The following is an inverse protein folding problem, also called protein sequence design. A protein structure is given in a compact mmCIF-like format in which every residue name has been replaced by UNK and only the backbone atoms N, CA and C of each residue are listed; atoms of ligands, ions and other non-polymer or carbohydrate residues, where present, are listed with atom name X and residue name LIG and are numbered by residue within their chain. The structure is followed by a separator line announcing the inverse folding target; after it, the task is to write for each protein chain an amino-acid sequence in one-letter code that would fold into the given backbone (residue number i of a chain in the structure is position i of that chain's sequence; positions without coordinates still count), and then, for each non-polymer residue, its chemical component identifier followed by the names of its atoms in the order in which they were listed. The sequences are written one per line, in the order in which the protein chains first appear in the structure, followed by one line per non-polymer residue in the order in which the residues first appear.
data_IF_252872218541
#
_entry.id   IF_252872218541
#
_cell.length_a   1.000
_cell.length_b   1.000
_cell.length_c   1.000
_cell.angle_alpha   90.00
_cell.angle_beta   90.00
_cell.angle_gamma   90.00
#
_symmetry.space_group_name_H-M   'P 1'
#
loop_
_entity.id
_entity.type
_entity.pdbx_description
1 polymer ?
#
# COMPACT_ATOMS: atom_id res chain seq x y z
N UNK A 1 -5.92 33.82 -13.09
CA UNK A 1 -4.83 33.25 -12.37
C UNK A 1 -4.00 31.91 -13.41
N UNK A 2 -3.15 32.65 -13.81
CA UNK A 2 -1.92 31.95 -14.54
C UNK A 2 -2.01 30.42 -14.34
N UNK A 3 -1.40 29.71 -15.53
CA UNK A 3 -1.83 28.22 -15.79
C UNK A 3 -0.70 27.19 -14.69
N UNK A 4 0.45 28.58 -14.70
CA UNK A 4 1.62 28.31 -14.12
C UNK A 4 1.73 28.45 -13.11
N UNK A 5 0.90 29.25 -12.22
CA UNK A 5 0.47 29.13 -10.51
C UNK A 5 -0.60 28.06 -10.56
N UNK A 6 -1.66 27.35 -11.11
CA UNK A 6 -2.54 26.90 -10.43
C UNK A 6 -1.40 25.20 -10.53
N UNK A 7 -0.38 24.79 -11.79
CA UNK A 7 0.00 23.87 -11.84
C UNK A 7 1.11 23.90 -10.31
N UNK A 8 1.51 25.05 -10.29
CA UNK A 8 2.38 24.71 -8.93
C UNK A 8 1.92 24.50 -7.83
N UNK A 9 0.59 24.93 -7.36
CA UNK A 9 -0.41 24.52 -6.51
C UNK A 9 -0.82 23.58 -6.53
N UNK A 10 -1.04 22.99 -7.36
CA UNK A 10 -1.70 21.57 -7.55
C UNK A 10 -0.29 20.69 -7.14
N UNK A 11 0.90 20.93 -7.95
CA UNK A 11 2.30 19.73 -7.62
C UNK A 11 2.37 20.56 -5.72
N UNK A 12 2.27 21.19 -5.66
CA UNK A 12 2.42 21.51 -3.79
C UNK A 12 1.79 20.89 -2.99
N UNK A 13 0.27 20.75 -3.07
CA UNK A 13 -0.86 20.02 -2.64
C UNK A 13 -0.86 18.35 -3.04
N UNK A 14 0.03 18.22 -4.55
CA UNK A 14 -0.19 16.49 -4.16
C UNK A 14 1.12 16.53 -2.85
N UNK A 15 2.25 17.24 -3.45
CA UNK A 15 3.43 16.53 -2.18
C UNK A 15 3.06 16.51 -1.05
N UNK A 16 1.76 17.64 -0.37
CA UNK A 16 1.68 17.63 0.91
C UNK A 16 0.65 17.03 1.57
N UNK A 17 -0.26 15.96 0.45
CA UNK A 17 -0.58 15.06 0.98
C UNK A 17 -0.14 13.85 1.11
N UNK A 18 1.14 13.41 0.03
CA UNK A 18 1.78 12.16 0.56
C UNK A 18 2.72 12.48 1.43
N UNK A 19 2.99 13.20 2.00
CA UNK A 19 3.87 14.04 3.25
C UNK A 19 3.13 13.48 4.38
N UNK A 20 1.86 14.17 4.02
CA UNK A 20 0.75 13.87 5.53
C UNK A 20 0.86 12.47 5.70
N UNK A 21 0.11 11.82 4.64
CA UNK A 21 -0.26 10.35 4.59
C UNK A 21 1.25 9.26 4.99
N UNK A 22 2.11 9.41 4.52
CA UNK A 22 3.62 8.97 4.72
C UNK A 22 3.67 9.17 6.28
N UNK A 23 3.83 10.51 6.59
CA UNK A 23 3.66 10.68 8.11
C UNK A 23 3.28 10.25 9.17
N UNK A 24 1.93 10.76 8.73
CA UNK A 24 0.65 10.15 10.04
C UNK A 24 1.19 8.14 9.80
N UNK A 25 1.16 7.89 8.71
CA UNK A 25 1.53 6.47 8.78
C UNK A 25 2.97 6.24 9.44
N UNK A 26 4.24 6.53 9.61
CA UNK A 26 4.97 6.36 10.11
C UNK A 26 5.07 6.85 11.39
N UNK A 27 4.31 7.60 12.13
CA UNK A 27 4.24 8.48 13.47
C UNK A 27 3.27 6.96 14.30
N UNK A 28 2.27 6.73 13.87
CA UNK A 28 1.50 5.11 14.32
C UNK A 28 2.36 4.30 14.26
N UNK A 29 3.12 4.05 12.98
CA UNK A 29 4.42 2.74 13.68
C UNK A 29 5.40 2.97 14.79
N UNK A 30 5.71 4.02 15.02
CA UNK A 30 5.99 4.79 15.97
C UNK A 30 5.92 4.58 17.50
N UNK A 31 4.82 5.13 17.70
CA UNK A 31 3.73 5.61 18.99
C UNK A 31 3.37 3.99 19.44
N UNK A 32 3.36 3.13 19.04
CA UNK A 32 2.64 1.83 19.81
C UNK A 32 3.61 1.19 20.42
N UNK A 33 3.14 0.73 21.31
CA UNK A 33 3.63 -0.49 22.33
C UNK A 33 4.77 -1.41 21.44
N UNK A 34 5.75 -1.44 22.42
CA UNK A 34 7.15 -2.63 21.46
C UNK A 34 6.56 -3.95 22.13
N UNK A 35 6.65 -4.88 21.33
CA UNK A 35 6.22 -6.50 21.82
C UNK A 35 7.14 -6.97 23.43
N UNK A 36 7.95 -6.09 23.94
CA UNK A 36 8.62 -6.49 25.00
C UNK A 36 7.74 -6.00 26.10
N UNK A 37 6.81 -4.76 26.00
CA UNK A 37 5.90 -3.74 27.21
C UNK A 37 4.72 -5.28 27.75
N UNK A 38 4.80 -5.94 27.44
CA UNK A 38 3.93 -6.66 28.08
C UNK A 38 2.81 -6.83 27.26
N UNK A 39 1.96 -8.11 28.45
CA UNK A 39 0.39 -8.07 27.51
C UNK A 39 -0.57 -6.61 27.73
N UNK A 40 -0.25 -6.42 28.93
CA UNK A 40 -1.19 -5.57 29.54
C UNK A 40 -1.02 -4.20 28.95
N UNK A 41 0.27 -3.46 28.15
CA UNK A 41 0.06 -2.41 27.73
C UNK A 41 0.07 -3.00 25.94
N UNK A 42 0.07 -3.46 25.41
CA UNK A 42 -0.64 -4.17 24.25
C UNK A 42 -2.15 -4.24 24.12
N UNK A 43 -2.71 -4.69 25.01
CA UNK A 43 -4.11 -4.71 25.43
C UNK A 43 -4.71 -3.34 25.48
N UNK A 44 -4.24 -2.20 26.13
CA UNK A 44 -4.59 -0.77 26.33
C UNK A 44 -4.08 -0.27 24.77
N UNK A 45 -3.22 -0.41 24.61
CA UNK A 45 -2.96 0.25 23.36
C UNK A 45 -4.40 -0.58 22.23
N UNK A 46 -4.53 -1.84 22.30
CA UNK A 46 -5.27 -2.32 20.88
C UNK A 46 -6.60 -1.42 21.32
N UNK A 47 -7.26 -1.43 22.39
CA UNK A 47 -8.64 -0.22 23.04
C UNK A 47 -8.40 0.78 22.89
N UNK A 48 -6.70 1.53 22.59
CA UNK A 48 -6.95 2.89 22.39
C UNK A 48 -7.96 3.52 21.35
N UNK A 49 -8.19 5.25 21.45
CA UNK A 49 -8.61 5.95 20.17
C UNK A 49 -7.70 6.08 19.04
N UNK A 50 -6.50 5.65 19.40
CA UNK A 50 -5.46 6.47 18.55
C UNK A 50 -5.26 4.89 17.60
N UNK A 51 -5.70 3.26 18.06
CA UNK A 51 -5.45 2.36 17.04
C UNK A 51 -6.94 2.64 16.55
N UNK A 52 -7.94 2.26 17.26
CA UNK A 52 -9.54 2.99 16.33
C UNK A 52 -8.94 3.65 15.42
N UNK A 53 -8.73 4.64 15.37
CA UNK A 53 -8.26 5.86 14.41
C UNK A 53 -7.50 5.31 13.10
N UNK A 54 -6.09 4.79 13.57
CA UNK A 54 -5.82 3.65 12.53
C UNK A 54 -6.29 3.16 11.74
N UNK A 55 -7.32 2.37 12.72
CA UNK A 55 -7.77 0.75 11.83
C UNK A 55 -8.50 1.70 10.84
N UNK A 56 -9.92 3.10 11.10
CA UNK A 56 -10.65 3.26 10.62
C UNK A 56 -9.66 4.42 8.91
N UNK A 57 -9.19 4.99 9.51
CA UNK A 57 -7.89 5.78 8.50
C UNK A 57 -7.27 4.70 7.49
N UNK A 58 -7.00 3.74 7.82
CA UNK A 58 -6.68 2.27 7.08
C UNK A 58 -7.63 1.78 5.74
N UNK A 59 -9.27 1.35 6.63
CA UNK A 59 -9.86 1.22 5.67
C UNK A 59 -10.19 2.14 4.87
N UNK A 60 -10.37 3.40 5.11
CA UNK A 60 -10.54 5.05 4.17
C UNK A 60 -9.50 5.07 3.01
N UNK A 61 -8.33 4.36 3.45
CA UNK A 61 -7.17 4.61 2.34
C UNK A 61 -7.14 3.33 1.54
N UNK A 62 -7.71 2.22 1.92
CA UNK A 62 -8.00 1.23 0.89
C UNK A 62 -9.23 1.00 0.34
N UNK A 63 -9.93 1.57 0.57
CA UNK A 63 -11.44 1.94 0.12
C UNK A 63 -11.28 3.57 -1.20
N UNK A 64 -10.59 4.19 -0.87
CA UNK A 64 -10.46 6.07 -1.71
C UNK A 64 -9.75 5.52 -2.83
N UNK A 65 -8.28 4.66 -2.25
CA UNK A 65 -6.87 3.93 -2.93
C UNK A 65 -7.57 3.23 -4.27
N UNK A 66 -8.49 2.03 -3.88
CA UNK A 66 -8.97 1.47 -4.79
C UNK A 66 -9.81 1.86 -5.72
N UNK A 67 -11.19 2.70 -5.14
CA UNK A 67 -11.87 3.38 -6.18
C UNK A 67 -11.01 4.23 -6.81
N UNK A 68 -10.04 5.00 -6.60
CA UNK A 68 -9.56 5.72 -7.54
C UNK A 68 -9.16 5.29 -8.72
N UNK A 69 -8.33 3.86 -8.19
CA UNK A 69 -7.30 3.14 -9.00
C UNK A 69 -8.77 2.91 -10.11
N UNK A 70 -9.33 2.06 -9.56
CA UNK A 70 -11.01 1.36 -10.76
C UNK A 70 -11.16 2.81 -11.71
N UNK A 71 -11.79 4.23 -10.92
CA UNK A 71 -11.84 5.01 -11.49
C UNK A 71 -11.09 5.82 -12.87
N UNK A 72 -9.68 5.39 -12.35
CA UNK A 72 -8.40 5.77 -13.54
C UNK A 72 -8.65 4.84 -14.54
N UNK A 73 -8.57 3.56 -14.23
CA UNK A 73 -8.96 2.11 -15.09
C UNK A 73 -10.32 2.47 -15.91
N UNK A 74 -11.13 2.58 -15.58
CA UNK A 74 -12.38 2.97 -16.89
C UNK A 74 -12.18 4.73 -17.21
N UNK A 75 -11.35 5.34 -16.60
CA UNK A 75 -11.45 6.45 -17.52
C UNK A 75 -10.08 6.49 -19.04
N UNK A 76 -9.19 5.70 -18.55
CA UNK A 76 -8.11 5.38 -19.39
C UNK A 76 -8.66 4.40 -20.66
N UNK A 77 -9.82 3.23 -20.29
CA UNK A 77 -10.44 2.39 -21.47
C UNK A 77 -10.84 3.60 -22.32
N UNK A 78 -11.72 4.77 -21.77
CA UNK A 78 -12.59 5.25 -22.67
C UNK A 78 -11.46 6.16 -23.49
N UNK A 79 -10.74 6.82 -22.89
CA UNK A 79 -9.92 7.47 -23.73
C UNK A 79 -8.96 6.74 -25.19
N UNK A 80 -8.15 6.01 -24.09
CA UNK A 80 -7.04 5.41 -24.58
C UNK A 80 -6.79 3.48 -24.39
N UNK A 81 -7.89 2.69 -25.16
CA UNK A 81 -7.93 1.22 -25.01
C UNK A 81 -6.96 0.57 -25.18
N UNK A 82 -6.07 0.98 -25.68
CA UNK A 82 -4.88 0.18 -26.53
C UNK A 82 -3.93 0.75 -25.55
N UNK A 83 -3.75 2.00 -24.58
CA UNK A 83 -2.78 2.25 -23.79
C UNK A 83 -3.00 1.40 -22.26
N UNK A 84 -4.31 1.22 -22.21
CA UNK A 84 -4.91 0.72 -20.83
C UNK A 84 -4.53 -0.74 -21.63
N UNK A 85 -4.44 -1.38 -22.53
CA UNK A 85 -3.88 -3.15 -22.22
C UNK A 85 -2.20 -2.97 -21.45
N UNK A 86 -1.61 -1.98 -21.92
CA UNK A 86 0.23 -2.20 -21.03
C UNK A 86 -0.22 -2.11 -19.90
N UNK A 87 -1.15 -1.24 -19.11
CA UNK A 87 -1.14 -0.88 -17.68
C UNK A 87 -2.10 -2.42 -17.07
N UNK A 88 -3.04 -3.13 -18.28
CA UNK A 88 -3.54 -4.12 -17.44
C UNK A 88 -2.48 -5.46 -17.28
N UNK A 89 -1.25 -5.29 -17.94
CA UNK A 89 -0.01 -6.64 -17.86
C UNK A 89 0.60 -6.04 -16.44
N UNK A 90 0.70 -5.07 -16.56
CA UNK A 90 1.23 -4.51 -14.24
C UNK A 90 0.03 -5.26 -13.82
N UNK A 91 -1.11 -5.44 -13.62
CA UNK A 91 -1.85 -6.26 -12.93
C UNK A 91 -2.08 -7.21 -12.78
N UNK A 92 -1.54 -8.13 -13.65
CA UNK A 92 -1.83 -9.22 -13.95
C UNK A 92 -0.39 -10.03 -13.22
N UNK A 93 0.88 -9.37 -14.11
CA UNK A 93 2.01 -9.78 -13.21
C UNK A 93 1.91 -9.84 -12.07
N UNK A 94 1.43 -8.26 -11.11
CA UNK A 94 1.24 -8.39 -9.52
C UNK A 94 0.40 -9.69 -9.29
N UNK A 95 -0.63 -10.07 -9.99
CA UNK A 95 -1.72 -11.33 -9.22
C UNK A 95 -0.46 -12.81 -9.70
N UNK A 96 0.14 -12.68 -10.85
CA UNK A 96 1.39 -13.72 -10.91
C UNK A 96 2.09 -13.66 -9.30
N UNK A 97 2.66 -12.76 -9.02
CA UNK A 97 3.57 -12.74 -8.37
C UNK A 97 2.61 -12.92 -6.79
N UNK A 98 1.53 -12.21 -6.47
CA UNK A 98 0.28 -12.61 -5.82
C UNK A 98 0.27 -14.19 -5.28
N UNK A 99 0.26 -14.71 -6.22
CA UNK A 99 -0.22 -16.58 -6.51
C UNK A 99 1.36 -17.69 -6.23
N UNK A 100 2.36 -16.63 -6.73
CA UNK A 100 3.40 -17.78 -6.35
C UNK A 100 3.48 -16.85 -4.25
N UNK A 101 3.74 -16.66 -3.84
CA UNK A 101 3.07 -16.46 -2.55
C UNK A 101 2.34 -16.60 -1.96
N UNK A 102 0.98 -16.66 -2.85
CA UNK A 102 0.29 -17.66 -1.88
C UNK A 102 -0.40 -19.27 -2.16
N UNK A 103 0.91 -19.80 -3.36
CA UNK A 103 1.17 -21.42 -3.36
C UNK A 103 2.57 -21.43 -2.27
N UNK A 104 3.52 -20.52 -2.43
CA UNK A 104 4.38 -20.88 -1.39
C UNK A 104 3.74 -20.95 0.21
N UNK A 105 2.75 -20.67 0.58
CA UNK A 105 2.35 -20.40 1.62
C UNK A 105 2.84 -19.37 2.82
N UNK A 106 2.30 -19.58 4.23
CA UNK A 106 3.37 -18.98 5.24
C UNK A 106 3.28 -19.97 6.49
N UNK A 107 4.06 -19.58 7.07
CA UNK A 107 4.01 -20.11 8.26
C UNK A 107 3.44 -19.94 9.59
N UNK A 108 3.37 -18.10 9.21
CA UNK A 108 2.37 -17.46 10.33
C UNK A 108 1.04 -18.08 10.35
N UNK A 109 0.75 -17.98 11.80
CA UNK A 109 -0.82 -18.19 12.07
C UNK A 109 -1.34 -17.22 13.28
N UNK A 110 -2.90 -17.20 13.16
CA UNK A 110 -3.27 -16.42 14.15
C UNK A 110 -2.46 -16.10 16.01
N UNK A 111 -2.01 -17.29 15.70
CA UNK A 111 -1.44 -17.07 17.56
C UNK A 111 -0.02 -16.65 17.42
N UNK A 112 0.71 -16.57 16.29
CA UNK A 112 1.84 -16.60 16.37
C UNK A 112 1.88 -14.76 16.21
N UNK A 113 0.54 -14.54 15.19
CA UNK A 113 0.39 -13.02 15.13
C UNK A 113 -0.38 -11.76 15.97
N UNK A 114 -0.43 -12.55 16.76
CA UNK A 114 -1.16 -12.48 18.97
C UNK A 114 -2.12 -11.92 18.11
N UNK A 115 -3.37 -12.11 17.19
CA UNK A 115 -4.24 -11.43 16.89
C UNK A 115 -5.43 -11.26 17.28
N UNK A 116 -5.95 -9.51 17.98
CA UNK A 116 -6.93 -9.65 18.93
C UNK A 116 -8.11 -11.00 18.73
N UNK A 117 -8.88 -10.65 17.07
CA UNK A 117 -9.70 -11.78 16.78
C UNK A 117 -9.13 -12.62 16.12
N UNK A 118 -8.99 -13.90 16.32
CA UNK A 118 -8.90 -15.05 15.61
C UNK A 118 -9.71 -14.95 14.12
N UNK A 119 -8.73 -15.22 12.85
CA UNK A 119 -9.20 -15.73 11.98
C UNK A 119 -8.71 -16.72 11.27
N UNK A 120 -9.32 -17.66 10.17
CA UNK A 120 -9.18 -18.47 9.42
C UNK A 120 -7.93 -18.56 8.95
N UNK A 121 -7.05 -19.39 8.98
CA UNK A 121 -6.06 -19.73 8.12
C UNK A 121 -5.82 -18.94 6.87
N UNK A 122 -7.00 -19.54 6.25
CA UNK A 122 -7.04 -18.81 5.00
C UNK A 122 -6.53 -17.14 4.45
N UNK A 123 -7.69 -16.52 5.82
CA UNK A 123 -7.78 -15.22 5.64
C UNK A 123 -5.95 -14.52 6.46
N UNK A 124 -5.13 -15.24 6.59
CA UNK A 124 -3.98 -15.28 7.07
C UNK A 124 -2.90 -15.29 6.30
N UNK A 125 -3.21 -16.33 5.19
CA UNK A 125 -2.32 -16.90 4.06
C UNK A 125 -2.53 -15.76 3.26
N UNK A 126 -3.76 -15.69 2.65
CA UNK A 126 -4.38 -14.45 1.38
C UNK A 126 -3.55 -13.10 2.13
N UNK A 127 -4.04 -12.70 3.03
CA UNK A 127 -3.49 -11.20 3.44
C UNK A 127 -1.79 -11.38 3.55
N UNK A 128 -1.29 -12.01 4.45
CA UNK A 128 -0.03 -12.13 4.16
C UNK A 128 1.13 -12.37 2.82
N UNK A 129 0.14 -12.90 1.64
CA UNK A 129 0.49 -13.38 0.51
C UNK A 129 0.56 -11.52 -0.44
N UNK A 130 -0.81 -11.10 0.02
CA UNK A 130 -0.87 -9.86 -0.30
C UNK A 130 0.38 -8.84 0.04
N UNK A 131 0.66 -8.78 1.50
CA UNK A 131 1.62 -7.87 1.51
C UNK A 131 3.03 -8.25 1.06
N UNK A 132 3.38 -9.80 0.76
CA UNK A 132 4.88 -9.77 0.33
C UNK A 132 4.48 -9.35 -1.08
N UNK A 133 3.74 -9.47 -2.04
CA UNK A 133 3.10 -8.86 -3.15
C UNK A 133 3.45 -7.54 -3.28
N UNK A 134 3.01 -6.58 -2.35
CA UNK A 134 3.07 -5.42 -1.72
C UNK A 134 4.51 -4.77 -1.62
N UNK A 135 5.37 -5.43 -0.88
CA UNK A 135 6.70 -5.48 -0.70
C UNK A 135 7.62 -5.66 -1.88
N UNK A 136 7.23 -6.22 -2.91
CA UNK A 136 7.90 -6.95 -3.77
C UNK A 136 7.67 -5.84 -5.19
N UNK A 137 6.60 -5.49 -4.93
CA UNK A 137 6.15 -4.29 -6.33
C UNK A 137 6.48 -3.28 -6.00
N UNK A 138 6.88 -2.71 -4.65
CA UNK A 138 7.24 -1.79 -3.66
C UNK A 138 9.02 -1.73 -4.28
N UNK A 139 9.62 -2.50 -3.80
CA UNK A 139 10.94 -2.53 -3.77
C UNK A 139 11.33 -2.17 -5.69
N UNK A 140 10.51 -3.14 -6.49
CA UNK A 140 10.89 -3.04 -7.87
C UNK A 140 10.34 -1.63 -8.40
N UNK A 141 9.18 -0.68 -7.91
CA UNK A 141 8.85 0.22 -8.13
C UNK A 141 10.13 1.27 -7.97
N UNK A 142 10.46 0.89 -6.60
CA UNK A 142 12.05 1.94 -5.76
C UNK A 142 13.04 1.76 -7.09
N UNK A 143 13.44 0.59 -7.55
CA UNK A 143 14.72 -0.04 -7.93
C UNK A 143 14.84 0.66 -9.50
N UNK A 144 13.46 0.71 -10.11
CA UNK A 144 13.29 1.34 -11.18
C UNK A 144 13.16 3.09 -11.11
N UNK A 145 12.46 3.41 -10.35
CA UNK A 145 12.64 5.20 -9.79
C UNK A 145 14.43 5.64 -9.74
N UNK A 146 15.42 4.60 -9.42
CA UNK A 146 16.72 4.94 -9.26
C UNK A 146 17.24 4.30 -10.45
N UNK A 147 17.20 3.51 -10.91
CA UNK A 147 17.80 3.02 -12.26
C UNK A 147 17.45 4.03 -13.47
N UNK A 148 16.17 4.52 -13.34
CA UNK A 148 15.72 4.85 -14.62
C UNK A 148 16.53 6.19 -14.69
N UNK A 149 16.80 7.27 -13.99
CA UNK A 149 17.81 7.69 -14.41
C UNK A 149 19.39 7.44 -15.59
N UNK A 150 19.79 6.67 -15.11
CA UNK A 150 20.80 6.03 -15.36
C UNK A 150 20.46 4.94 -17.03
N UNK A 151 19.52 4.08 -16.98
CA UNK A 151 19.22 3.91 -18.28
C UNK A 151 18.21 4.15 -19.32
N UNK A 152 17.83 5.63 -18.68
CA UNK A 152 17.78 6.89 -19.72
C UNK A 152 18.96 7.32 -20.96
N UNK A 153 20.28 7.29 -19.74
CA UNK A 153 21.45 7.38 -20.65
C UNK A 153 22.08 6.39 -21.87
N UNK A 154 21.04 5.18 -21.72
CA UNK A 154 21.42 4.35 -23.03
C UNK A 154 20.74 4.05 -23.92
N UNK A 155 19.24 4.90 -23.60
CA UNK A 155 18.76 4.85 -24.68
C UNK A 155 19.34 6.33 -25.57
N UNK A 156 20.12 6.18 -26.00
CA UNK A 156 20.63 6.39 -27.79
C UNK A 156 20.08 5.72 -28.66
#
# INVERSE_FOLDING_TARGET
MNATKLNLISRIFQYLSIAIGVILSVLILISGPAVTDGKEALEKFRESAEMNAAIYFMLFILFAGGAMVIGFFIFQIIQSPKRTILSIIGIVISLVVYMIFYLLGTTDTTDTLALRNPVSDGVVLTTTAGLYTIGVTLFVGFVVIIAGPFMGRLRK
#
